data_IF_776720611345
#
_entry.id   IF_776720611345
#
_cell.length_a   1.000
_cell.length_b   1.000
_cell.length_c   1.000
_cell.angle_alpha   90.00
_cell.angle_beta   90.00
_cell.angle_gamma   90.00
#
_symmetry.space_group_name_H-M   'P 1'
#
loop_
_entity.id
_entity.type
_entity.pdbx_description
1 polymer ?
#
# COMPACT_ATOMS: atom_id res chain seq x y z
N UNK A 1 19.90 5.74 15.11
CA UNK A 1 19.55 4.23 14.39
C UNK A 1 19.71 4.26 13.34
N UNK A 2 20.31 3.12 13.06
CA UNK A 2 20.55 2.76 11.98
C UNK A 2 19.66 2.55 10.82
N UNK A 3 19.47 3.21 9.35
CA UNK A 3 18.28 3.29 8.42
C UNK A 3 17.85 1.86 8.29
N UNK A 4 16.87 1.57 7.63
CA UNK A 4 16.16 0.81 7.25
C UNK A 4 16.19 0.41 5.55
N UNK A 5 16.92 1.86 5.02
CA UNK A 5 17.36 1.49 4.10
C UNK A 5 19.01 1.41 3.12
N UNK A 6 18.68 0.92 1.92
CA UNK A 6 19.88 0.42 1.51
C UNK A 6 20.61 1.18 0.61
N UNK A 7 21.34 1.48 0.28
CA UNK A 7 21.82 2.68 -1.50
C UNK A 7 21.66 2.02 -2.76
N UNK A 8 20.61 2.15 -3.43
CA UNK A 8 19.95 1.34 -4.52
C UNK A 8 21.29 1.67 -5.42
N UNK A 9 21.96 1.95 -5.45
CA UNK A 9 23.20 2.26 -6.20
C UNK A 9 24.19 0.92 -6.25
N UNK A 10 24.78 0.85 -4.59
CA UNK A 10 25.96 -0.10 -4.14
C UNK A 10 25.48 -0.93 -3.15
N UNK A 11 23.81 -0.98 -2.84
CA UNK A 11 23.23 -2.39 -1.99
C UNK A 11 24.05 -1.87 -0.10
N UNK A 12 25.38 -0.62 -0.11
CA UNK A 12 25.34 -0.24 1.46
C UNK A 12 24.83 0.15 2.11
N UNK A 13 24.75 0.08 3.29
CA UNK A 13 23.79 0.27 4.17
C UNK A 13 23.83 2.30 4.00
N UNK A 14 22.59 3.00 3.99
CA UNK A 14 22.19 4.15 4.44
C UNK A 14 22.42 4.67 5.73
N UNK A 15 23.09 5.73 5.83
CA UNK A 15 22.93 6.39 7.34
C UNK A 15 22.55 7.78 7.32
N UNK A 16 21.43 8.03 7.93
CA UNK A 16 20.20 9.05 7.98
C UNK A 16 21.25 10.14 8.43
N UNK A 17 21.59 11.13 7.97
CA UNK A 17 21.55 12.51 8.52
C UNK A 17 20.76 13.54 8.21
N UNK A 18 20.35 14.64 8.84
CA UNK A 18 19.92 15.85 8.67
C UNK A 18 19.06 15.71 7.38
N UNK A 19 19.35 15.88 6.71
CA UNK A 19 19.14 16.53 5.13
C UNK A 19 19.40 15.37 4.12
N UNK A 20 19.78 14.07 4.60
CA UNK A 20 20.28 13.72 3.52
C UNK A 20 20.88 12.16 3.99
N UNK A 21 19.95 10.97 3.26
CA UNK A 21 20.42 9.52 3.45
C UNK A 21 21.79 9.45 2.57
N UNK A 22 22.93 8.82 2.93
CA UNK A 22 24.46 8.33 2.48
C UNK A 22 24.90 7.31 2.90
N UNK A 23 25.64 6.46 1.50
CA UNK A 23 26.10 5.48 1.61
C UNK A 23 27.90 5.59 2.31
N UNK A 24 28.47 4.71 2.51
CA UNK A 24 29.97 4.81 2.65
C UNK A 24 30.86 4.81 1.32
N UNK A 25 30.07 4.83 0.10
CA UNK A 25 30.50 4.83 -1.38
C UNK A 25 30.61 6.14 -1.73
N UNK A 26 29.81 6.93 -0.79
CA UNK A 26 29.53 8.65 -1.21
C UNK A 26 28.41 9.05 -1.65
N UNK A 27 27.33 7.96 -2.19
CA UNK A 27 26.20 8.33 -2.79
C UNK A 27 24.92 8.94 -1.76
N UNK A 28 24.57 9.78 -2.06
CA UNK A 28 24.15 10.80 -1.76
C UNK A 28 22.24 11.37 -1.60
N UNK A 29 21.13 10.87 -0.72
CA UNK A 29 20.10 10.87 -1.64
C UNK A 29 19.16 12.26 -0.22
N UNK A 30 18.74 13.24 -1.14
CA UNK A 30 18.60 14.57 0.18
C UNK A 30 17.03 14.02 0.49
N UNK A 31 17.10 14.31 1.88
CA UNK A 31 15.44 14.30 2.35
C UNK A 31 14.55 15.31 2.30
N UNK A 32 13.66 15.40 1.23
CA UNK A 32 12.68 16.20 0.89
C UNK A 32 11.97 16.79 2.21
N UNK A 33 11.27 17.94 2.35
CA UNK A 33 11.11 18.88 3.40
C UNK A 33 9.83 18.31 4.14
N UNK A 34 9.22 16.83 3.69
CA UNK A 34 7.83 16.53 3.76
C UNK A 34 8.85 15.14 4.54
N UNK A 35 9.48 14.64 4.43
CA UNK A 35 10.52 13.45 5.32
C UNK A 35 10.68 12.50 4.67
N UNK A 36 10.26 12.11 3.56
CA UNK A 36 10.44 11.22 2.26
C UNK A 36 11.93 11.15 1.58
N UNK A 37 12.66 10.09 1.07
CA UNK A 37 13.59 10.38 0.07
C UNK A 37 13.52 9.85 -1.34
N UNK A 38 14.25 9.81 -2.61
CA UNK A 38 13.93 9.39 -3.36
C UNK A 38 14.85 8.70 -3.86
N UNK A 39 15.11 7.39 -3.95
CA UNK A 39 15.85 6.28 -3.68
C UNK A 39 15.25 5.38 -4.80
N UNK A 40 14.66 5.91 -6.30
CA UNK A 40 14.30 4.86 -7.33
C UNK A 40 15.39 5.73 -8.61
N UNK A 41 16.25 4.46 -8.56
CA UNK A 41 17.46 4.78 -9.68
C UNK A 41 16.81 5.02 -11.30
N UNK A 42 17.75 6.23 -11.93
CA UNK A 42 16.71 6.41 -13.19
C UNK A 42 16.38 5.40 -14.16
N UNK A 43 17.08 3.92 -13.92
CA UNK A 43 17.25 2.95 -15.09
C UNK A 43 15.93 2.33 -14.76
N UNK A 44 14.90 2.35 -13.41
CA UNK A 44 14.17 2.12 -12.89
C UNK A 44 12.77 3.11 -13.41
N UNK A 45 13.08 4.14 -13.41
CA UNK A 45 11.78 5.12 -14.39
C UNK A 45 11.72 4.51 -15.60
N UNK A 46 10.32 3.91 -15.64
CA UNK A 46 9.93 3.80 -17.09
C UNK A 46 9.13 4.57 -17.57
N UNK A 47 8.09 5.18 -17.39
CA UNK A 47 7.58 6.40 -17.57
C UNK A 47 8.03 7.95 -16.67
N UNK A 48 7.37 9.17 -17.19
CA UNK A 48 7.40 10.77 -16.83
C UNK A 48 6.97 10.45 -15.25
N UNK A 49 5.46 9.87 -15.09
CA UNK A 49 5.06 10.08 -13.85
C UNK A 49 4.36 9.08 -14.00
N UNK A 50 5.38 7.80 -13.02
CA UNK A 50 4.79 6.05 -12.84
C UNK A 50 3.85 6.54 -11.61
N UNK A 51 2.59 5.56 -11.84
CA UNK A 51 1.82 5.50 -10.32
C UNK A 51 0.70 6.44 -10.39
N UNK A 52 -0.12 6.77 -9.56
CA UNK A 52 -1.15 7.32 -9.44
C UNK A 52 -0.89 8.46 -9.71
N UNK A 53 -1.57 9.97 -10.28
CA UNK A 53 -1.38 10.75 -10.84
C UNK A 53 -1.93 12.02 -9.39
N UNK A 54 -1.84 13.18 -9.20
CA UNK A 54 -2.43 14.24 -8.37
C UNK A 54 -4.06 14.21 -7.72
N UNK A 55 -4.68 14.08 -8.72
CA UNK A 55 -5.89 13.99 -8.37
C UNK A 55 -7.13 12.63 -7.94
N UNK A 56 -5.96 11.37 -8.43
CA UNK A 56 -6.67 10.16 -8.01
C UNK A 56 -5.84 10.35 -6.42
N UNK A 57 -4.78 10.54 -6.51
CA UNK A 57 -4.40 10.30 -4.85
C UNK A 57 -4.54 11.57 -4.02
N UNK A 58 -5.82 12.74 -4.54
CA UNK A 58 -6.53 13.65 -3.58
C UNK A 58 -8.11 12.16 -3.43
N UNK A 59 -8.68 12.19 -4.27
CA UNK A 59 -9.69 11.13 -4.40
C UNK A 59 -9.41 9.95 -3.08
N UNK A 60 -8.46 9.37 -3.18
CA UNK A 60 -8.25 8.30 -2.45
C UNK A 60 -8.36 8.82 -1.02
N UNK A 61 -7.27 9.98 -1.02
CA UNK A 61 -7.12 10.34 0.85
C UNK A 61 -8.76 10.83 1.13
N UNK A 62 -9.54 11.50 0.04
CA UNK A 62 -10.76 11.85 0.45
C UNK A 62 -11.55 11.10 0.94
N UNK A 63 -11.75 9.94 0.15
CA UNK A 63 -12.76 8.74 0.74
C UNK A 63 -11.74 8.05 1.80
N UNK A 64 -10.86 7.40 1.85
CA UNK A 64 -10.11 6.77 2.86
C UNK A 64 -10.45 7.79 4.28
N UNK A 65 -10.53 8.81 3.80
CA UNK A 65 -10.68 9.52 5.61
C UNK A 65 -11.62 9.71 5.97
N UNK A 66 -13.02 9.62 4.85
CA UNK A 66 -14.19 9.20 5.48
C UNK A 66 -14.19 8.20 5.94
N UNK A 67 -13.54 6.82 6.15
CA UNK A 67 -13.46 5.79 6.83
C UNK A 67 -14.49 4.88 6.46
N UNK A 68 -14.82 4.54 4.99
CA UNK A 68 -15.26 3.51 4.36
C UNK A 68 -14.21 2.59 3.76
N UNK A 69 -13.05 2.61 4.29
CA UNK A 69 -12.56 1.40 4.60
C UNK A 69 -11.93 1.09 5.96
N UNK A 70 -12.53 1.62 6.57
CA UNK A 70 -11.89 1.33 8.25
C UNK A 70 -11.96 -0.09 8.55
N UNK A 71 -12.85 -0.85 8.32
CA UNK A 71 -12.89 -1.96 8.67
C UNK A 71 -11.80 -3.04 7.88
N UNK A 72 -11.48 -2.31 6.94
CA UNK A 72 -10.01 -3.83 6.49
C UNK A 72 -8.61 -2.95 7.66
N UNK A 73 -8.67 -1.46 7.17
CA UNK A 73 -7.72 -1.00 8.33
C UNK A 73 -7.36 -1.56 9.60
N UNK A 74 -8.90 -2.17 10.43
CA UNK A 74 -8.95 -2.45 11.19
C UNK A 74 -8.37 -3.60 11.47
N UNK A 75 -8.71 -4.21 10.49
CA UNK A 75 -8.48 -5.88 10.64
C UNK A 75 -7.23 -6.07 10.41
N UNK A 76 -5.90 -5.01 9.32
CA UNK A 76 -5.10 -5.04 9.07
C UNK A 76 -4.55 -5.26 10.40
N UNK A 77 -4.16 -3.95 11.19
CA UNK A 77 -4.17 -3.50 12.40
C UNK A 77 -4.01 -4.99 13.39
N UNK A 78 -5.74 -5.54 13.67
CA UNK A 78 -5.47 -6.84 14.23
C UNK A 78 -4.53 -8.00 13.73
N UNK A 79 -4.32 -8.28 12.60
CA UNK A 79 -3.36 -9.17 11.98
C UNK A 79 -1.90 -8.98 12.09
N UNK A 80 -1.52 -7.64 11.99
CA UNK A 80 -0.33 -7.59 12.31
C UNK A 80 0.37 -7.00 13.80
N UNK A 81 -0.46 -7.04 14.45
CA UNK A 81 -0.38 -6.71 15.85
C UNK A 81 -0.12 -7.97 16.58
N UNK A 82 -0.83 -9.06 16.02
CA UNK A 82 -1.05 -10.25 16.34
C UNK A 82 0.47 -11.26 16.00
N UNK A 83 0.78 -10.53 14.83
CA UNK A 83 2.24 -11.28 14.03
C UNK A 83 3.24 -10.51 14.41
N UNK A 84 3.16 -9.77 15.10
CA UNK A 84 4.18 -8.84 15.53
C UNK A 84 5.17 -8.69 16.64
N UNK A 85 6.21 -9.26 17.17
CA UNK A 85 6.77 -8.74 18.63
C UNK A 85 7.34 -7.51 18.85
N UNK A 86 8.10 -7.40 19.89
CA UNK A 86 8.08 -6.23 20.89
C UNK A 86 8.56 -5.24 19.90
N UNK A 87 9.95 -5.40 18.88
CA UNK A 87 10.37 -3.77 17.78
C UNK A 87 10.42 -4.74 16.48
N UNK A 88 9.26 -5.14 15.77
CA UNK A 88 8.95 -5.32 14.32
C UNK A 88 9.30 -4.37 13.38
N UNK A 89 9.95 -4.85 12.48
CA UNK A 89 10.38 -4.27 11.37
C UNK A 89 9.24 -4.44 10.00
N UNK A 90 9.03 -3.25 10.20
CA UNK A 90 7.35 -3.86 8.74
C UNK A 90 8.10 -2.96 7.54
N UNK A 91 7.58 -3.79 6.36
CA UNK A 91 7.43 -2.71 5.29
C UNK A 91 6.07 -2.74 4.20
N UNK A 92 5.66 -1.67 3.95
CA UNK A 92 4.42 -1.25 3.46
C UNK A 92 5.20 -0.87 2.12
N UNK A 93 4.66 -1.92 0.76
CA UNK A 93 5.11 -2.07 -0.80
C UNK A 93 3.90 -1.36 -1.40
N UNK A 94 4.39 -0.10 -2.18
CA UNK A 94 2.99 0.59 -2.70
C UNK A 94 2.49 1.27 -1.77
N UNK A 95 2.33 1.39 -0.79
CA UNK A 95 2.23 2.17 0.56
C UNK A 95 0.76 3.45 0.02
N UNK A 96 1.38 3.68 -1.10
CA UNK A 96 0.29 4.80 -1.13
C UNK A 96 -0.10 6.74 -0.27
N UNK A 97 -0.59 7.22 -0.42
CA UNK A 97 -0.74 8.18 0.96
C UNK A 97 -0.56 7.71 1.95
N UNK A 98 0.14 6.85 2.67
CA UNK A 98 0.40 5.83 3.87
C UNK A 98 -0.78 5.63 5.03
N UNK A 99 -2.75 5.47 4.36
CA UNK A 99 -3.22 5.58 5.57
C UNK A 99 -3.15 4.38 6.16
N UNK A 100 -2.82 3.49 5.54
CA UNK A 100 -2.96 1.30 5.93
C UNK A 100 -1.47 1.73 6.75
N UNK A 101 -0.35 1.99 6.07
CA UNK A 101 0.84 2.58 7.00
C UNK A 101 1.16 3.23 7.92
N UNK A 102 0.17 4.16 8.10
CA UNK A 102 -0.04 5.19 9.44
C UNK A 102 -1.00 4.93 10.77
N UNK A 103 -1.89 4.61 9.92
CA UNK A 103 -2.54 3.55 11.17
C UNK A 103 -2.28 2.49 11.66
N UNK A 104 -1.42 1.31 11.34
CA UNK A 104 -0.76 0.69 11.65
C UNK A 104 0.75 0.75 12.36
N UNK A 105 1.16 1.51 12.30
CA UNK A 105 1.83 2.25 13.12
C UNK A 105 1.55 3.14 14.48
N UNK A 106 0.70 3.29 14.40
CA UNK A 106 -0.04 3.94 15.34
C UNK A 106 -0.77 3.21 16.24
N UNK A 107 -1.63 1.80 15.89
CA UNK A 107 -1.58 0.81 16.70
C UNK A 107 -0.77 -0.18 17.21
N UNK A 108 0.36 -0.28 16.44
CA UNK A 108 1.55 -0.71 17.33
C UNK A 108 2.25 0.17 18.20
N UNK A 109 2.32 1.39 18.04
CA UNK A 109 2.63 2.39 19.03
C UNK A 109 2.09 2.25 20.49
N UNK A 110 0.67 2.43 20.23
CA UNK A 110 -1.04 2.66 21.08
C UNK A 110 -0.86 1.72 21.86
N UNK A 111 -0.01 -0.37 21.36
CA UNK A 111 -0.16 -1.21 22.02
C UNK A 111 1.33 -1.67 22.84
N UNK A 112 1.70 -0.36 23.01
CA UNK A 112 3.43 -0.50 23.69
C UNK A 112 4.17 -0.94 23.00
N UNK A 113 4.63 -1.15 21.16
CA UNK A 113 5.17 -2.02 20.77
C UNK A 113 6.38 -0.88 19.67
N UNK A 114 7.37 -1.29 19.91
CA UNK A 114 8.63 -0.04 19.08
C UNK A 114 8.71 -0.60 17.92
N UNK A 115 7.67 0.00 16.74
CA UNK A 115 8.30 -0.65 15.26
C UNK A 115 9.33 0.26 14.45
N UNK A 116 9.47 -0.24 14.11
CA UNK A 116 10.55 0.12 12.85
C UNK A 116 9.94 0.01 11.37
N UNK A 117 9.16 0.99 10.86
CA UNK A 117 8.50 0.85 9.54
C UNK A 117 8.80 1.92 8.27
N UNK A 118 8.79 0.89 7.21
CA UNK A 118 9.04 1.90 6.16
C UNK A 118 7.86 1.66 5.25
N UNK A 119 7.52 2.73 4.39
CA UNK A 119 6.41 2.70 3.43
C UNK A 119 7.41 2.67 2.24
N UNK A 120 7.04 2.79 1.27
CA UNK A 120 7.42 2.84 -0.14
C UNK A 120 6.48 3.04 -1.10
N UNK A 121 6.69 3.77 -2.72
CA UNK A 121 5.54 3.78 -3.54
C UNK A 121 6.37 4.59 -4.45
N UNK A 122 5.82 4.06 -5.77
CA UNK A 122 6.63 4.56 -7.15
C UNK A 122 6.64 6.46 -7.64
N UNK A 123 5.52 6.39 -6.91
CA UNK A 123 4.01 7.77 -6.99
C UNK A 123 4.75 8.89 -6.00
N UNK A 124 6.17 9.88 -6.44
CA UNK A 124 6.36 10.70 -5.56
C UNK A 124 5.39 11.80 -4.85
N UNK A 125 4.57 12.16 -5.84
CA UNK A 125 3.21 12.88 -5.44
C UNK A 125 2.92 12.59 -4.23
N UNK A 126 1.97 10.80 -4.49
CA UNK A 126 1.71 10.25 -3.55
C UNK A 126 2.39 10.35 -2.55
N UNK A 127 3.37 9.95 -2.17
CA UNK A 127 4.53 9.48 -1.24
C UNK A 127 4.89 10.59 -0.28
N UNK A 128 4.54 12.26 -1.01
CA UNK A 128 4.97 13.59 -0.71
C UNK A 128 3.64 13.38 0.97
N UNK A 129 2.19 12.86 0.52
CA UNK A 129 1.39 12.88 1.18
C UNK A 129 1.49 12.11 2.60
N UNK A 130 2.21 10.67 2.52
CA UNK A 130 2.21 9.80 3.36
C UNK A 130 3.55 10.26 4.04
N UNK A 131 4.47 10.70 3.77
CA UNK A 131 5.45 11.43 4.42
C UNK A 131 5.05 12.87 5.43
N UNK A 132 3.70 13.22 4.84
CA UNK A 132 2.95 14.72 6.09
C UNK A 132 2.13 13.93 6.95
N UNK A 133 1.86 12.75 6.53
CA UNK A 133 0.85 11.92 7.31
C UNK A 133 1.00 11.14 8.71
N UNK A 134 2.72 10.81 8.89
CA UNK A 134 3.21 10.11 9.94
C UNK A 134 4.64 10.42 9.74
N UNK A 135 4.79 10.99 10.86
CA UNK A 135 7.10 10.97 11.16
C UNK A 135 7.84 9.79 11.23
N UNK A 136 6.87 9.30 11.92
CA UNK A 136 7.84 7.78 12.53
C UNK A 136 7.78 7.27 12.22
N UNK A 137 7.41 7.08 10.50
CA UNK A 137 7.90 5.78 9.35
C UNK A 137 8.92 6.61 8.10
N UNK A 138 9.70 5.33 8.02
CA UNK A 138 10.70 6.02 7.18
C UNK A 138 9.90 5.92 5.48
N UNK A 139 10.17 7.17 4.79
CA UNK A 139 9.33 6.95 3.56
C UNK A 139 10.46 6.75 2.26
N UNK A 140 10.29 6.43 1.11
CA UNK A 140 11.43 6.42 0.16
C UNK A 140 10.11 6.24 -1.18
N UNK A 141 10.68 6.98 -1.93
CA UNK A 141 10.22 6.80 -3.65
C UNK A 141 11.11 5.37 -3.93
N UNK A 142 10.42 4.60 -4.60
CA UNK A 142 11.35 3.35 -4.81
C UNK A 142 10.25 2.53 -5.56
N UNK A 143 10.81 1.13 -6.28
CA UNK A 143 10.36 0.34 -6.91
C UNK A 143 10.12 -0.77 -6.19
N UNK A 144 8.62 -1.45 -6.16
CA UNK A 144 8.48 -2.77 -5.86
C UNK A 144 9.36 -3.68 -5.76
N UNK A 145 9.71 -4.15 -6.98
CA UNK A 145 11.15 -5.01 -7.54
C UNK A 145 11.77 -4.49 -7.42
N UNK A 146 12.09 -4.15 -6.54
CA UNK A 146 13.24 -3.06 -6.20
C UNK A 146 13.26 -2.55 -4.78
N UNK A 147 13.35 -2.99 -3.82
CA UNK A 147 13.45 -1.99 -2.61
C UNK A 147 15.10 -2.18 -1.83
N UNK A 148 14.95 -0.67 -1.67
CA UNK A 148 15.90 -0.29 -0.64
C UNK A 148 16.27 -0.72 0.25
N UNK A 149 15.70 -2.29 0.59
CA UNK A 149 16.19 -3.20 1.98
C UNK A 149 17.17 -4.21 1.87
N UNK A 150 17.95 -4.41 3.17
CA UNK A 150 18.54 -5.49 2.84
C UNK A 150 17.93 -7.02 3.00
N UNK A 151 18.30 -8.23 2.44
CA UNK A 151 17.68 -9.28 2.45
C UNK A 151 17.70 -9.67 4.00
N UNK A 152 16.40 -10.02 4.11
CA UNK A 152 16.08 -10.89 5.24
C UNK A 152 15.62 -9.68 6.66
N UNK A 153 15.79 -8.95 6.20
CA UNK A 153 15.50 -7.18 7.21
C UNK A 153 13.76 -7.08 7.69
N UNK A 154 12.81 -7.60 7.03
CA UNK A 154 11.57 -7.61 7.36
C UNK A 154 11.01 -9.04 7.89
N UNK A 155 10.70 -8.41 9.16
CA UNK A 155 9.44 -9.34 10.30
C UNK A 155 8.24 -9.39 8.97
N UNK A 156 7.66 -8.58 8.85
CA UNK A 156 6.63 -8.57 8.03
C UNK A 156 6.48 -7.34 6.99
N UNK A 157 5.82 -7.79 5.78
CA UNK A 157 5.64 -7.29 4.80
C UNK A 157 4.18 -7.27 4.42
N UNK A 158 4.24 -5.81 3.97
CA UNK A 158 2.82 -5.19 3.57
C UNK A 158 2.41 -5.44 1.83
N UNK A 159 1.37 -5.58 1.31
CA UNK A 159 1.13 -5.18 0.24
C UNK A 159 -0.45 -5.29 -0.03
N UNK A 160 -0.95 -4.15 -0.36
CA UNK A 160 -2.37 -3.72 -0.53
C UNK A 160 -2.66 -2.84 -1.84
N UNK A 161 -3.15 -3.86 -2.29
CA UNK A 161 -3.52 -3.26 -4.23
C UNK A 161 -2.62 -2.99 -4.63
N UNK A 162 -0.83 -3.32 -4.78
CA UNK A 162 0.06 -2.92 -5.50
C UNK A 162 0.39 -3.80 -6.23
N UNK A 163 1.30 -3.56 -7.46
CA UNK A 163 1.80 -4.89 -7.91
C UNK A 163 2.89 -5.52 -6.70
N UNK A 164 2.44 -7.67 -7.43
CA UNK A 164 3.13 -8.46 -6.62
C UNK A 164 4.15 -8.83 -7.21
N UNK A 165 5.75 -8.54 -6.39
CA UNK A 165 6.80 -8.85 -6.41
C UNK A 165 7.48 -9.49 -5.87
N UNK A 166 7.33 -10.70 -5.82
CA UNK A 166 7.60 -12.34 -5.39
C UNK A 166 9.07 -12.41 -5.06
N UNK A 167 9.94 -12.06 -5.64
CA UNK A 167 11.06 -12.43 -5.85
C UNK A 167 11.75 -11.86 -4.66
N UNK A 168 11.48 -10.48 -5.13
CA UNK A 168 12.03 -9.10 -4.05
C UNK A 168 11.58 -9.29 -2.71
N UNK A 169 10.16 -9.88 -2.65
CA UNK A 169 9.47 -9.69 -1.15
C UNK A 169 10.02 -11.15 -0.41
N UNK A 170 10.21 -12.10 -1.24
CA UNK A 170 11.02 -12.99 -0.80
C UNK A 170 12.71 -12.78 -0.20
N UNK A 171 13.17 -11.80 -1.02
CA UNK A 171 14.62 -11.32 -0.08
C UNK A 171 14.64 -10.42 0.83
N UNK A 172 13.57 -9.48 1.05
CA UNK A 172 13.50 -8.74 1.75
C UNK A 172 12.96 -9.60 2.99
N UNK A 173 12.30 -10.27 3.24
CA UNK A 173 11.66 -10.97 4.23
C UNK A 173 12.63 -11.87 4.58
N UNK A 174 12.51 -12.02 5.91
CA UNK A 174 13.58 -12.96 7.18
C UNK A 174 12.85 -14.18 6.97
N UNK A 175 13.42 -15.38 7.07
CA UNK A 175 13.05 -16.46 7.57
C UNK A 175 12.07 -16.53 8.67
N UNK A 176 10.77 -17.21 8.37
CA UNK A 176 9.34 -17.21 8.87
C UNK A 176 8.67 -15.78 9.10
N UNK A 177 9.54 -15.01 8.47
CA UNK A 177 9.02 -13.52 8.52
C UNK A 177 7.00 -13.83 7.50
N UNK A 178 6.30 -12.91 7.83
CA UNK A 178 5.28 -12.86 7.23
C UNK A 178 4.76 -11.66 6.01
N UNK A 179 4.30 -12.20 5.14
CA UNK A 179 3.81 -11.50 3.81
C UNK A 179 2.29 -11.30 3.90
N UNK A 180 1.55 -10.32 3.73
CA UNK A 180 0.30 -9.86 3.97
C UNK A 180 -0.06 -9.13 2.42
N UNK A 181 -0.90 -10.23 1.68
CA UNK A 181 -1.52 -9.20 0.75
C UNK A 181 -2.76 -8.90 0.42
N UNK A 182 -2.88 -7.69 0.19
CA UNK A 182 -4.72 -7.27 0.38
C UNK A 182 -5.13 -6.95 -0.95
N UNK A 183 -6.05 -8.15 -1.40
CA UNK A 183 -7.25 -7.92 -2.90
C UNK A 183 -8.63 -7.45 -2.54
N UNK A 184 -9.09 -7.35 -3.72
CA UNK A 184 -10.70 -7.44 -3.65
C UNK A 184 -11.05 -8.56 -3.69
N UNK A 185 -11.84 -8.71 -2.73
CA UNK A 185 -12.85 -10.25 -3.15
C UNK A 185 -13.50 -10.04 -4.59
N UNK A 186 -14.46 -11.35 -4.52
CA UNK A 186 -15.22 -11.50 -5.52
C UNK A 186 -16.40 -10.70 -6.09
N UNK A 187 -17.13 -10.21 -4.75
CA UNK A 187 -17.96 -9.32 -4.74
C UNK A 187 -17.71 -7.32 -4.34
N UNK A 188 -16.36 -7.34 -4.73
CA UNK A 188 -15.87 -5.91 -4.16
C UNK A 188 -16.43 -5.43 -5.19
N UNK A 189 -17.33 -4.28 -4.66
CA UNK A 189 -17.97 -2.70 -4.97
C UNK A 189 -18.99 -3.45 -6.67
N UNK A 190 -19.70 -4.34 -6.21
CA UNK A 190 -20.45 -4.93 -6.59
C UNK A 190 -21.84 -4.15 -7.60
N UNK A 191 -22.38 -3.48 -6.87
CA UNK A 191 -23.51 -2.61 -7.07
C UNK A 191 -22.62 -1.50 -7.91
N UNK A 192 -22.04 -0.85 -7.45
CA UNK A 192 -21.13 0.33 -8.74
C UNK A 192 -20.62 -0.51 -10.08
N UNK A 193 -20.26 -1.84 -9.97
CA UNK A 193 -19.64 -2.26 -11.28
C UNK A 193 -21.10 -2.00 -12.09
N UNK A 194 -22.38 -2.98 -11.58
CA UNK A 194 -23.86 -2.77 -12.57
C UNK A 194 -23.84 -1.62 -12.85
N UNK A 195 -23.65 -0.44 -12.17
CA UNK A 195 -23.95 0.69 -12.16
C UNK A 195 -23.00 1.39 -14.07
N UNK A 196 -21.99 0.58 -14.13
CA UNK A 196 -20.71 0.73 -14.77
C UNK A 196 -20.57 0.02 -16.32
N UNK A 197 -21.08 -0.85 -16.04
CA UNK A 197 -21.06 -2.33 -17.10
C UNK A 197 -22.45 -2.45 -17.41
N UNK A 198 -22.79 -3.24 -18.60
CA UNK A 198 -23.70 -3.65 -19.00
C UNK A 198 -24.00 -4.96 -18.83
N UNK A 199 -22.64 -5.83 -18.81
CA UNK A 199 -22.19 -7.15 -18.11
C UNK A 199 -21.39 -7.22 -16.92
N UNK A 200 -21.71 -6.88 -15.57
CA UNK A 200 -20.76 -6.80 -14.70
C UNK A 200 -20.05 -8.11 -14.44
N UNK A 201 -19.16 -8.65 -14.14
CA UNK A 201 -18.46 -9.74 -13.44
C UNK A 201 -18.00 -9.76 -12.30
N UNK A 202 -17.92 -10.77 -11.59
CA UNK A 202 -17.21 -10.74 -10.15
C UNK A 202 -15.47 -11.03 -10.45
N UNK A 203 -14.82 -10.77 -9.18
CA UNK A 203 -13.65 -10.89 -9.11
C UNK A 203 -13.55 -12.00 -8.78
N UNK A 204 -12.39 -12.84 -9.53
CA UNK A 204 -11.43 -13.87 -9.57
C UNK A 204 -10.89 -14.33 -8.09
N UNK A 205 -11.43 -15.29 -7.64
CA UNK A 205 -10.60 -15.79 -5.98
C UNK A 205 -9.84 -16.60 -6.61
N UNK A 206 -8.38 -16.26 -6.13
CA UNK A 206 -7.71 -17.52 -6.40
C UNK A 206 -6.54 -17.82 -5.12
N UNK A 207 -6.58 -19.19 -4.57
CA UNK A 207 -5.60 -19.17 -3.91
C UNK A 207 -4.52 -19.69 -4.56
N UNK A 208 -3.70 -18.83 -4.63
CA UNK A 208 -2.27 -19.09 -5.43
C UNK A 208 -0.83 -19.13 -4.80
N UNK A 209 -0.77 -20.99 -4.65
CA UNK A 209 0.66 -20.78 -3.80
C UNK A 209 1.68 -20.25 -4.57
N UNK A 210 2.73 -19.83 -3.78
CA UNK A 210 4.06 -18.77 -3.93
C UNK A 210 5.30 -19.90 -3.92
N UNK A 211 6.29 -19.77 -4.50
CA UNK A 211 7.60 -20.54 -4.57
C UNK A 211 7.87 -19.80 -3.26
N UNK A 212 8.72 -20.51 -2.15
CA UNK A 212 9.32 -19.98 -0.90
C UNK A 212 8.15 -19.70 0.02
N UNK A 213 7.02 -19.89 -0.02
CA UNK A 213 5.92 -19.24 1.09
C UNK A 213 5.33 -20.03 1.40
N UNK A 214 4.64 -20.40 2.93
CA UNK A 214 3.74 -21.42 3.15
C UNK A 214 2.57 -20.66 3.41
N UNK A 215 1.68 -20.79 2.59
CA UNK A 215 0.06 -20.19 2.91
C UNK A 215 -0.50 -20.88 4.23
N UNK A 216 -1.17 -19.42 5.00
CA UNK A 216 -1.39 -19.86 6.02
C UNK A 216 -2.90 -19.44 6.20
N UNK A 217 -3.23 -18.46 5.98
CA UNK A 217 -4.72 -18.53 5.99
C UNK A 217 -5.03 -17.02 5.35
N UNK A 218 -6.82 -17.29 4.50
CA UNK A 218 -7.06 -15.60 3.86
C UNK A 218 -8.10 -15.21 5.01
N UNK A 219 -7.76 -13.82 5.90
CA UNK A 219 -8.92 -13.39 6.46
C UNK A 219 -10.31 -12.17 5.45
N UNK A 220 -11.58 -13.37 5.25
CA UNK A 220 -12.19 -11.93 4.82
C UNK A 220 -12.44 -10.77 5.31
N UNK A 221 -12.85 -9.93 4.82
CA UNK A 221 -13.50 -8.72 5.03
C UNK A 221 -14.18 -7.88 4.11
N UNK A 222 -15.65 -7.80 4.64
CA UNK A 222 -16.67 -7.88 3.86
C UNK A 222 -17.67 -6.69 4.56
N UNK A 223 -18.14 -6.13 4.16
CA UNK A 223 -19.18 -5.15 4.79
C UNK A 223 -19.68 -4.20 3.36
N UNK A 224 -21.02 -3.37 4.03
CA UNK A 224 -21.80 -2.29 2.84
C UNK A 224 -21.42 -1.05 3.68
N UNK A 225 -21.27 -0.21 2.51
CA UNK A 225 -21.01 1.19 2.49
C UNK A 225 -22.37 1.87 1.86
N UNK A 226 -22.32 3.24 2.42
CA UNK A 226 -23.26 3.88 1.85
C UNK A 226 -22.94 5.09 1.54
N UNK A 227 -22.58 5.49 0.10
CA UNK A 227 -21.85 6.96 -0.55
C UNK A 227 -22.93 7.75 -0.45
N UNK A 228 -23.40 9.23 0.40
CA UNK A 228 -24.46 9.98 0.08
C UNK A 228 -24.38 10.90 -0.34
N UNK A 229 -23.91 11.35 -1.02
CA UNK A 229 -23.44 12.32 -2.64
C UNK A 229 -22.38 11.77 -3.73
N UNK A 230 -22.58 12.38 -4.85
CA UNK A 230 -21.93 12.26 -6.23
C UNK A 230 -20.53 12.61 -5.72
N UNK A 231 -20.22 13.38 -4.89
CA UNK A 231 -18.55 13.92 -4.61
C UNK A 231 -18.42 12.13 -3.74
N UNK A 232 -18.86 12.00 -3.21
CA UNK A 232 -18.25 10.56 -2.53
C UNK A 232 -18.02 9.70 -3.81
N UNK A 233 -19.19 9.20 -4.19
CA UNK A 233 -19.11 8.16 -5.69
C UNK A 233 -18.12 8.39 -6.55
N UNK A 234 -17.97 9.80 -6.78
CA UNK A 234 -16.95 10.14 -7.72
C UNK A 234 -15.23 9.69 -7.57
N UNK A 235 -15.08 10.25 -5.85
CA UNK A 235 -13.99 10.22 -5.34
C UNK A 235 -13.65 8.07 -4.98
N UNK A 236 -14.45 7.27 -5.29
CA UNK A 236 -14.57 6.28 -4.68
C UNK A 236 -14.60 5.53 -6.51
N UNK A 237 -14.82 6.00 -7.38
CA UNK A 237 -14.89 5.65 -8.68
C UNK A 237 -13.30 6.13 -9.24
N UNK A 238 -12.99 7.57 -9.23
CA UNK A 238 -11.67 7.77 -9.56
C UNK A 238 -10.18 7.04 -9.08
N UNK A 239 -10.33 6.59 -7.54
CA UNK A 239 -9.37 6.07 -6.75
C UNK A 239 -8.89 4.69 -7.50
N UNK A 240 -10.08 4.02 -8.26
CA UNK A 240 -10.12 2.63 -9.04
C UNK A 240 -9.87 2.55 -10.62
N UNK A 241 -9.24 1.33 -10.47
CA UNK A 241 -8.93 0.91 -11.91
C UNK A 241 -10.09 1.06 -12.92
N UNK A 242 -11.58 1.36 -12.39
CA UNK A 242 -12.65 1.32 -13.30
C UNK A 242 -12.55 2.58 -13.76
N UNK A 243 -12.01 4.07 -13.23
CA UNK A 243 -11.76 4.73 -14.16
C UNK A 243 -11.53 4.92 -15.11
N UNK A 244 -10.30 4.15 -15.84
CA UNK A 244 -9.89 4.10 -16.88
C UNK A 244 -10.69 3.28 -18.24
N UNK A 245 -11.21 2.38 -17.91
CA UNK A 245 -11.79 0.95 -18.57
C UNK A 245 -13.40 1.21 -18.39
N UNK A 246 -14.30 2.12 -17.46
CA UNK A 246 -15.23 2.34 -17.68
C UNK A 246 -16.13 2.48 -19.14
N UNK A 247 -16.94 2.19 -19.99
CA UNK A 247 -17.82 2.78 -21.35
C UNK A 247 -18.52 4.54 -21.05
N UNK A 248 -18.44 5.19 -21.81
CA UNK A 248 -18.96 6.78 -21.93
C UNK A 248 -20.48 6.72 -20.88
N UNK A 249 -21.42 5.46 -21.50
CA UNK A 249 -22.71 5.35 -20.69
C UNK A 249 -22.44 5.14 -19.42
N UNK A 250 -21.56 4.42 -18.89
CA UNK A 250 -22.02 3.77 -17.70
C UNK A 250 -21.16 5.16 -16.89
N UNK A 251 -20.05 5.70 -17.33
CA UNK A 251 -19.72 6.76 -16.29
C UNK A 251 -20.58 7.70 -16.49
N UNK A 252 -21.51 7.84 -17.38
CA UNK A 252 -22.98 8.91 -17.76
C UNK A 252 -23.80 8.14 -16.51
N UNK A 253 -24.36 7.03 -16.38
CA UNK A 253 -25.34 6.43 -15.68
C UNK A 253 -24.70 6.77 -14.19
N UNK A 254 -23.55 6.98 -13.37
CA UNK A 254 -22.66 6.70 -12.54
C UNK A 254 -22.98 8.24 -11.93
N UNK A 255 -22.68 9.43 -12.81
CA UNK A 255 -22.83 10.75 -12.71
C UNK A 255 -24.38 10.86 -12.18
N UNK A 256 -24.84 10.36 -12.87
CA UNK A 256 -26.67 10.47 -12.85
C UNK A 256 -27.02 10.15 -11.20
N UNK A 257 -26.32 9.18 -10.25
CA UNK A 257 -26.68 9.16 -8.99
C UNK A 257 -26.79 10.28 -8.04
N UNK A 258 -27.48 10.05 -7.11
CA UNK A 258 -27.19 11.27 -5.96
C UNK A 258 -26.80 10.39 -4.92
N UNK A 259 -26.54 9.12 -4.71
CA UNK A 259 -26.33 8.16 -3.45
C UNK A 259 -26.24 6.96 -4.28
N UNK A 260 -24.69 5.77 -3.92
CA UNK A 260 -24.89 4.89 -4.11
C UNK A 260 -24.70 4.01 -2.83
N UNK A 261 -25.39 2.85 -2.57
CA UNK A 261 -24.90 1.56 -1.63
C UNK A 261 -23.87 0.73 -2.17
N UNK A 262 -23.44 0.12 -1.88
CA UNK A 262 -22.39 -0.63 -2.30
C UNK A 262 -21.47 -1.89 -1.54
N UNK A 263 -21.53 -3.15 -1.52
CA UNK A 263 -20.44 -3.96 -1.04
C UNK A 263 -19.30 -3.93 -0.82
N UNK A 264 -18.30 -4.06 0.47
CA UNK A 264 -16.78 -3.84 0.01
C UNK A 264 -16.45 -5.25 0.45
N UNK A 265 -15.57 -6.14 -0.02
CA UNK A 265 -15.34 -7.53 -0.23
C UNK A 265 -13.51 -7.46 -0.14
N UNK A 266 -12.75 -7.98 0.34
CA UNK A 266 -11.46 -7.86 0.57
C UNK A 266 -10.95 -9.28 0.69
N UNK A 267 -9.42 -9.65 0.36
CA UNK A 267 -9.17 -10.68 1.13
C UNK A 267 -7.50 -10.24 1.13
N UNK A 268 -7.50 -10.63 2.70
CA UNK A 268 -6.33 -10.65 2.89
C UNK A 268 -5.49 -11.64 3.61
N UNK A 269 -4.71 -12.21 1.99
CA UNK A 269 -3.74 -13.72 2.23
C UNK A 269 -2.97 -12.94 2.98
N UNK A 270 -2.32 -13.83 4.26
CA UNK A 270 -1.53 -14.19 4.96
C UNK A 270 -0.59 -15.92 4.49
N UNK A 271 1.02 -15.09 4.11
CA UNK A 271 2.12 -16.43 3.89
C UNK A 271 3.28 -15.70 4.69
N UNK A 272 3.38 -17.22 4.93
CA UNK A 272 4.76 -16.82 6.41
C UNK A 272 6.08 -17.52 5.10
N UNK A 273 7.64 -17.15 4.94
CA UNK A 273 8.62 -17.07 4.16
C UNK A 273 8.85 -18.37 4.73
N UNK A 274 9.59 -19.41 4.28
CA UNK A 274 10.06 -20.69 4.35
C UNK A 274 11.21 -20.87 4.85
#
# INVERSE_FOLDING_TARGET
>A
MESLFRCPVCGAPLDRGDRAYRCPAGHSYDIAREGYAYLLPPNQKHSAAPGDDRDMAAARREFLSKGYYDLLLNTLCCQILSLSGESPVIWDVGCGEGFYTSGIFRTLVAAGKSPRMAGTDISKPILRSAAKREKGIAWAVASSFHLPAADGAADILLDCFSPLALEEFRRVLRPGGHFLYVVPGPDHLWELKQVLYDRPYPNEEKETPYEGFAYRSIVPVEDTITLPCQADIHALFQMTPYYWKTPKAGAERLAALESLTTRISFRIHIFQKL
#
